data_IF_574274739677
#
_entry.id   IF_574274739677
#
_cell.length_a   1.000
_cell.length_b   1.000
_cell.length_c   1.000
_cell.angle_alpha   90.00
_cell.angle_beta   90.00
_cell.angle_gamma   90.00
#
_symmetry.space_group_name_H-M   'P 1'
#
loop_
_entity.id
_entity.type
_entity.pdbx_description
1 polymer ?
#
# COMPACT_ATOMS: atom_id res chain seq x y z
N UNK A 1 -21.28 -46.72 11.10
CA UNK A 1 -20.58 -46.40 11.92
C UNK A 1 -20.53 -44.65 11.28
N UNK A 2 -20.60 -44.27 12.50
CA UNK A 2 -21.21 -42.33 12.67
C UNK A 2 -19.78 -41.38 11.91
N UNK A 3 -20.53 -40.37 11.26
CA UNK A 3 -20.42 -39.20 11.03
C UNK A 3 -18.59 -38.65 10.96
N UNK A 4 -17.80 -38.43 9.93
CA UNK A 4 -17.64 -36.91 9.67
C UNK A 4 -18.05 -36.30 8.30
N UNK A 5 -18.76 -35.44 8.55
CA UNK A 5 -19.06 -34.41 7.38
C UNK A 5 -18.17 -33.12 7.94
N UNK A 6 -17.27 -32.98 7.11
CA UNK A 6 -16.70 -31.60 7.24
C UNK A 6 -16.87 -30.67 6.70
N UNK A 7 -17.90 -29.99 6.75
CA UNK A 7 -18.22 -28.95 6.08
C UNK A 7 -17.01 -27.69 5.86
N UNK A 8 -16.95 -27.56 4.91
CA UNK A 8 -16.12 -26.48 5.39
C UNK A 8 -16.45 -25.37 4.71
N UNK A 9 -16.33 -24.54 6.02
CA UNK A 9 -16.96 -23.06 5.81
C UNK A 9 -15.39 -22.24 5.48
N UNK A 10 -15.46 -22.07 4.15
CA UNK A 10 -15.12 -21.08 3.22
C UNK A 10 -15.96 -19.18 3.68
N UNK A 11 -15.42 -18.85 4.63
CA UNK A 11 -15.73 -17.24 5.29
C UNK A 11 -15.49 -16.31 3.91
N UNK A 12 -16.12 -16.88 2.93
CA UNK A 12 -16.36 -15.24 1.94
C UNK A 12 -16.81 -14.23 2.50
N UNK A 13 -15.85 -13.47 3.38
CA UNK A 13 -16.23 -12.16 3.59
C UNK A 13 -16.69 -11.59 2.78
N UNK A 14 -18.31 -11.29 2.80
CA UNK A 14 -18.88 -9.94 2.01
C UNK A 14 -18.74 -8.69 2.50
N UNK A 15 -17.61 -8.06 1.61
CA UNK A 15 -16.89 -6.92 1.59
C UNK A 15 -17.78 -6.50 0.36
N UNK A 16 -19.15 -6.49 1.22
CA UNK A 16 -20.17 -4.81 0.95
C UNK A 16 -19.73 -3.87 1.56
N UNK A 17 -19.20 -3.27 0.61
CA UNK A 17 -18.09 -1.62 0.76
C UNK A 17 -16.39 -1.88 1.45
N UNK A 18 -16.30 -2.48 0.30
CA UNK A 18 -14.41 -2.54 0.51
C UNK A 18 -14.24 -1.30 -0.25
N UNK A 19 -13.82 0.26 0.67
CA UNK A 19 -13.72 1.55 -0.05
C UNK A 19 -11.98 1.67 -0.36
N UNK A 20 -11.76 2.41 -1.34
CA UNK A 20 -10.46 2.19 -2.05
C UNK A 20 -9.49 1.74 -1.56
N UNK A 21 -8.69 2.06 0.26
CA UNK A 21 -7.69 1.41 0.64
C UNK A 21 -7.94 0.13 0.91
N UNK A 22 -8.99 -0.62 1.26
CA UNK A 22 -9.11 -1.90 1.56
C UNK A 22 -8.75 -2.57 -0.25
N UNK A 23 -9.01 -2.08 -1.67
CA UNK A 23 -9.12 -2.51 -2.58
C UNK A 23 -7.63 -2.41 -2.74
N UNK A 24 -7.10 -1.44 -2.08
CA UNK A 24 -5.52 -1.21 -2.29
C UNK A 24 -4.86 -2.52 -2.02
N UNK A 25 -5.21 -2.83 -0.28
CA UNK A 25 -4.39 -3.60 0.40
C UNK A 25 -4.41 -5.23 -0.78
N UNK A 26 -6.22 -5.55 -0.71
CA UNK A 26 -5.99 -6.66 -1.13
C UNK A 26 -5.33 -7.03 -2.57
N UNK A 27 -5.30 -5.98 -3.17
CA UNK A 27 -4.57 -6.12 -4.49
C UNK A 27 -3.20 -6.18 -4.65
N UNK A 28 -2.78 -5.77 -3.30
CA UNK A 28 -1.65 -5.46 -2.61
C UNK A 28 -1.12 -6.91 -2.33
N UNK A 29 -2.17 -7.57 -1.51
CA UNK A 29 -1.28 -8.45 -0.57
C UNK A 29 -1.83 -9.74 -1.46
N UNK A 30 -2.52 -9.88 -2.79
CA UNK A 30 -2.73 -11.03 -4.27
C UNK A 30 -1.67 -11.02 -4.85
N UNK A 31 -0.65 -9.81 -4.93
CA UNK A 31 0.57 -9.83 -5.96
C UNK A 31 1.93 -10.53 -4.83
N UNK A 32 2.79 -10.73 -5.67
CA UNK A 32 4.65 -10.95 -5.09
C UNK A 32 4.62 -9.72 -4.77
N UNK A 33 4.76 -8.58 -4.54
CA UNK A 33 4.97 -7.57 -3.52
C UNK A 33 4.88 -7.36 -2.47
N UNK A 34 4.78 -7.97 -1.77
CA UNK A 34 4.75 -8.78 -0.41
C UNK A 34 6.12 -9.37 -0.20
N UNK A 35 5.90 -10.63 -0.71
CA UNK A 35 7.20 -11.65 -0.44
C UNK A 35 8.40 -11.02 -1.04
N UNK A 36 8.55 -9.84 -2.11
CA UNK A 36 9.33 -9.11 -2.60
C UNK A 36 9.88 -8.52 -1.31
N UNK A 37 9.33 -7.29 -0.60
CA UNK A 37 9.49 -6.73 0.44
C UNK A 37 10.02 -7.35 1.58
N UNK A 38 9.12 -8.58 1.92
CA UNK A 38 10.11 -9.44 3.52
C UNK A 38 11.35 -10.24 2.69
N UNK A 39 11.57 -10.57 1.18
CA UNK A 39 13.32 -10.78 1.57
C UNK A 39 13.86 -9.48 1.25
N UNK A 40 13.97 -8.41 0.67
CA UNK A 40 14.80 -7.31 0.96
C UNK A 40 15.57 -7.22 1.94
N UNK A 41 14.39 -7.39 3.24
CA UNK A 41 14.48 -6.83 4.37
C UNK A 41 13.51 -5.60 4.92
N UNK A 42 12.58 -5.02 4.20
CA UNK A 42 12.31 -3.93 4.12
C UNK A 42 10.85 -4.01 4.89
N UNK A 43 10.47 -4.82 4.94
CA UNK A 43 8.68 -5.69 5.97
C UNK A 43 9.55 -5.42 7.38
N UNK A 44 10.30 -5.56 7.47
CA UNK A 44 11.41 -6.42 8.33
C UNK A 44 11.73 -4.93 9.60
N UNK A 45 12.06 -3.72 8.72
CA UNK A 45 12.54 -2.44 9.45
C UNK A 45 11.32 -1.65 10.20
N UNK A 46 10.22 -2.11 10.51
CA UNK A 46 9.24 -1.30 11.03
C UNK A 46 9.68 -0.33 12.61
N UNK A 47 10.46 -0.18 13.02
CA UNK A 47 11.36 0.60 13.71
C UNK A 47 10.68 -0.08 15.47
N UNK A 48 10.46 -1.26 15.11
CA UNK A 48 10.12 -2.17 16.55
C UNK A 48 8.76 -2.15 16.83
N UNK A 49 7.87 -1.35 15.93
CA UNK A 49 6.23 -0.89 16.06
C UNK A 49 5.18 -2.24 15.46
N UNK A 50 5.97 -3.17 14.64
CA UNK A 50 5.33 -4.34 14.38
C UNK A 50 4.83 -4.25 12.50
N UNK A 51 4.58 -2.74 12.65
CA UNK A 51 4.29 -2.36 10.79
C UNK A 51 4.90 -1.27 11.03
N UNK A 52 4.99 -0.89 9.57
CA UNK A 52 5.08 0.19 8.93
C UNK A 52 4.13 0.83 8.10
N UNK A 53 4.12 2.08 8.41
CA UNK A 53 2.54 2.91 7.97
C UNK A 53 2.82 3.74 6.56
N UNK A 54 1.88 3.29 6.14
CA UNK A 54 1.50 3.96 4.34
C UNK A 54 0.65 4.93 4.25
N UNK A 55 0.84 6.39 4.26
CA UNK A 55 -0.07 7.01 3.41
C UNK A 55 -0.35 7.32 2.12
N UNK A 56 -0.87 7.33 1.69
CA UNK A 56 -1.85 8.22 0.24
C UNK A 56 -2.28 9.43 0.34
N UNK A 57 -2.15 9.99 -0.07
CA UNK A 57 -2.91 11.72 -0.02
C UNK A 57 -3.37 11.99 -1.57
N UNK A 58 -4.53 12.02 -2.06
CA UNK A 58 -4.86 12.98 -3.36
C UNK A 58 -5.27 14.49 -3.12
N UNK A 59 -4.19 15.11 -3.37
CA UNK A 59 -3.67 17.06 -3.20
C UNK A 59 -5.01 16.79 -4.01
N UNK A 60 -5.57 18.04 -3.47
CA UNK A 60 -6.74 19.07 -3.58
C UNK A 60 -8.08 18.35 -3.54
N UNK A 61 -8.24 17.22 -2.90
CA UNK A 61 -9.69 16.21 -2.34
C UNK A 61 -9.40 16.16 -1.09
N UNK A 62 -10.12 15.44 -0.90
CA UNK A 62 -10.16 14.98 0.62
C UNK A 62 -10.55 12.98 0.53
N UNK A 63 -9.74 12.75 -0.74
CA UNK A 63 -9.05 11.27 -0.63
C UNK A 63 -7.97 10.90 -0.26
N UNK A 64 -8.23 9.91 0.89
CA UNK A 64 -6.53 9.58 1.43
C UNK A 64 -6.84 8.40 1.77
N UNK A 65 -5.59 7.67 2.04
CA UNK A 65 -5.91 5.87 2.26
C UNK A 65 -4.62 5.84 3.47
N UNK A 66 -4.52 4.61 4.06
CA UNK A 66 -3.66 4.80 5.01
C UNK A 66 -3.40 2.70 5.05
N UNK A 67 -2.48 2.33 5.10
CA UNK A 67 -2.04 0.71 4.95
C UNK A 67 -1.12 0.66 6.39
N UNK A 68 -1.50 -0.50 6.61
CA UNK A 68 -0.56 -0.72 7.94
C UNK A 68 0.34 -2.62 6.99
N UNK A 69 1.80 -2.36 6.88
CA UNK A 69 2.38 -3.32 6.13
C UNK A 69 3.17 -3.65 7.52
N UNK A 70 2.82 -5.26 7.77
CA UNK A 70 3.52 -5.96 8.87
C UNK A 70 4.88 -6.78 8.21
N UNK A 71 5.50 -7.53 9.62
CA UNK A 71 6.59 -7.76 8.92
C UNK A 71 7.06 -9.25 7.84
N UNK A 72 5.39 -9.65 8.07
CA UNK A 72 5.49 -10.56 6.56
C UNK A 72 5.35 -9.88 5.57
N UNK A 73 5.55 -8.39 5.39
CA UNK A 73 5.26 -7.86 4.33
C UNK A 73 3.14 -7.55 3.32
N UNK A 74 2.42 -8.07 4.46
CA UNK A 74 1.23 -8.02 4.37
C UNK A 74 0.56 -6.62 4.55
N UNK A 75 -0.45 -5.91 3.55
CA UNK A 75 -1.33 -5.42 4.64
C UNK A 75 -2.43 -5.66 5.56
N UNK A 76 -2.50 -5.40 6.75
CA UNK A 76 -3.07 -5.80 7.41
C UNK A 76 -3.89 -5.06 8.20
N UNK A 77 -4.23 -4.01 7.88
CA UNK A 77 -5.07 -3.03 8.17
C UNK A 77 -4.89 -2.16 6.84
N UNK A 78 -6.20 -1.35 7.16
CA UNK A 78 -6.62 -0.38 5.50
C UNK A 78 -7.28 0.59 6.32
N UNK A 79 -7.48 1.54 5.79
CA UNK A 79 -8.22 2.56 6.20
C UNK A 79 -8.38 4.20 5.44
N UNK A 80 -9.34 4.35 4.64
CA UNK A 80 -9.89 5.48 4.04
C UNK A 80 -9.81 7.07 4.05
N UNK A 81 -8.63 7.45 5.14
CA UNK A 81 -7.88 8.80 5.71
C UNK A 81 -6.69 8.13 6.47
N UNK A 82 -6.25 9.17 6.42
CA UNK A 82 -5.09 9.27 7.58
C UNK A 82 -5.30 8.84 8.84
N UNK A 83 -5.22 8.16 9.94
CA UNK A 83 -4.96 7.86 10.70
C UNK A 83 -3.76 8.40 11.69
N UNK A 84 -2.49 8.44 11.49
CA UNK A 84 -1.32 8.45 11.83
C UNK A 84 -1.55 9.49 11.76
N UNK A 85 -0.94 10.68 12.99
CA UNK A 85 -1.26 11.95 13.34
C UNK A 85 0.42 12.31 12.77
N UNK A 86 1.04 11.45 13.73
CA UNK A 86 2.86 11.68 13.32
C UNK A 86 3.39 10.38 12.81
N UNK A 87 4.01 10.31 11.64
CA UNK A 87 4.67 9.15 11.14
C UNK A 87 6.47 9.31 11.74
N UNK A 88 6.72 8.02 12.03
CA UNK A 88 8.00 8.16 12.00
C UNK A 88 8.81 8.12 10.52
N UNK A 89 9.55 9.54 10.78
CA UNK A 89 10.16 9.30 9.34
C UNK A 89 11.34 8.66 8.91
N UNK A 90 11.90 7.66 9.65
CA UNK A 90 12.79 6.44 9.62
C UNK A 90 12.03 5.19 9.05
N UNK A 91 11.06 5.01 9.16
CA UNK A 91 10.21 4.19 8.51
C UNK A 91 9.07 3.63 7.92
N UNK A 92 8.47 4.92 8.27
CA UNK A 92 7.12 5.32 7.68
C UNK A 92 7.25 5.95 6.53
N UNK A 93 6.31 5.91 5.38
CA UNK A 93 5.72 6.75 3.97
C UNK A 93 4.46 7.67 3.87
N UNK A 94 4.82 8.76 3.26
CA UNK A 94 3.38 9.66 3.04
C UNK A 94 3.94 10.07 1.26
N UNK A 95 2.85 9.83 0.53
CA UNK A 95 2.73 9.71 -0.45
C UNK A 95 1.55 10.74 -1.03
N UNK A 96 2.48 11.70 -1.55
CA UNK A 96 1.06 12.44 -1.79
C UNK A 96 0.97 12.91 -3.88
N UNK A 97 0.17 13.23 -4.55
CA UNK A 97 0.17 13.09 -6.23
C UNK A 97 -1.40 14.03 -6.28
N UNK A 98 -1.47 14.31 -7.15
CA UNK A 98 -2.82 14.97 -7.90
C UNK A 98 -3.28 13.38 -8.37
N UNK A 99 -4.85 14.05 -8.49
CA UNK A 99 -5.45 12.83 -9.19
C UNK A 99 -5.34 12.16 -10.51
N UNK A 100 -4.58 13.15 -11.40
CA UNK A 100 -4.23 12.81 -12.81
C UNK A 100 -3.01 12.18 -12.79
N UNK A 101 -2.01 12.29 -11.59
CA UNK A 101 -0.76 11.70 -11.36
C UNK A 101 -0.94 10.69 -11.05
N UNK A 102 -1.71 10.43 -10.07
CA UNK A 102 -1.82 8.64 -9.49
C UNK A 102 -2.87 8.07 -10.66
N UNK A 103 -3.50 8.49 -11.25
CA UNK A 103 -4.20 7.57 -12.43
C UNK A 103 -2.95 7.90 -13.34
N UNK A 104 -2.33 8.55 -13.75
CA UNK A 104 -1.03 8.26 -14.94
C UNK A 104 0.31 7.06 -14.61
N UNK A 105 0.44 6.97 -12.75
CA UNK A 105 0.99 5.96 -12.47
C UNK A 105 0.39 4.55 -12.36
N UNK A 106 -1.43 4.68 -12.19
CA UNK A 106 -1.70 3.16 -12.17
C UNK A 106 -1.90 3.01 -13.91
N UNK A 107 -1.33 3.42 -14.88
CA UNK A 107 -1.02 3.24 -16.26
C UNK A 107 -0.31 2.07 -16.04
N UNK A 108 0.99 2.25 -15.19
CA UNK A 108 2.34 1.18 -15.55
C UNK A 108 3.29 1.66 -16.76
N UNK A 109 3.14 2.93 -17.36
CA UNK A 109 3.55 3.17 -18.18
C UNK A 109 4.22 4.73 -17.93
N UNK A 110 3.93 4.96 -16.83
CA UNK A 110 4.73 6.29 -15.99
C UNK A 110 5.11 5.82 -14.98
N UNK A 111 6.13 5.51 -14.76
CA UNK A 111 6.48 4.79 -13.39
C UNK A 111 6.80 5.80 -12.54
N UNK A 112 7.38 5.66 -10.81
CA UNK A 112 7.76 6.66 -9.67
C UNK A 112 8.32 7.38 -10.25
N UNK A 113 9.89 6.85 -10.93
CA UNK A 113 10.81 7.79 -10.99
C UNK A 113 10.22 8.78 -12.03
N UNK A 114 9.58 8.67 -12.94
CA UNK A 114 9.28 9.91 -14.02
C UNK A 114 8.70 10.59 -13.11
N UNK A 115 7.68 10.43 -12.10
CA UNK A 115 6.99 11.89 -11.11
C UNK A 115 7.61 12.43 -10.20
N UNK A 116 8.40 11.34 -9.96
CA UNK A 116 9.01 11.80 -8.69
C UNK A 116 10.37 12.55 -9.37
N UNK A 117 11.11 12.03 -10.97
CA UNK A 117 11.86 13.28 -11.89
C UNK A 117 10.98 14.96 -11.96
N UNK A 118 10.29 14.80 -12.44
CA UNK A 118 9.76 15.98 -13.25
C UNK A 118 8.56 16.23 -12.80
N UNK A 119 8.16 15.82 -11.31
CA UNK A 119 7.22 16.65 -9.89
C UNK A 119 5.94 15.84 -10.56
N UNK A 120 5.02 15.47 -9.68
CA UNK A 120 3.95 14.75 -9.85
C UNK A 120 3.52 13.66 -8.78
N UNK A 121 4.96 13.21 -7.86
CA UNK A 121 4.44 12.69 -6.79
C UNK A 121 5.67 13.64 -5.55
N UNK A 122 5.17 13.84 -4.60
CA UNK A 122 5.74 14.29 -3.11
C UNK A 122 5.57 12.99 -2.49
N UNK A 123 6.90 12.50 -1.53
CA UNK A 123 7.19 11.40 -1.20
C UNK A 123 8.08 12.26 0.32
N UNK A 124 7.39 11.55 1.60
CA UNK A 124 8.07 11.70 3.23
C UNK A 124 8.47 10.06 3.48
N UNK A 125 9.67 10.27 4.23
CA UNK A 125 9.92 8.83 4.31
C UNK A 125 11.33 8.62 3.91
N UNK A 126 11.96 7.00 4.50
CA UNK A 126 13.42 6.96 4.20
C UNK A 126 13.66 6.42 2.85
N UNK A 127 13.66 7.23 1.95
CA UNK A 127 14.14 7.66 0.40
C UNK A 127 15.03 6.49 0.27
N UNK A 128 16.21 6.42 0.40
CA UNK A 128 17.41 5.51 0.35
C UNK A 128 16.47 4.20 0.19
N UNK A 129 15.83 3.79 1.43
CA UNK A 129 15.19 2.58 1.27
C UNK A 129 14.14 2.39 0.55
N UNK A 130 13.51 3.29 0.07
CA UNK A 130 12.66 3.05 -1.09
C UNK A 130 13.64 2.62 -1.92
N UNK A 131 14.45 3.10 -2.75
CA UNK A 131 15.02 3.43 -3.76
C UNK A 131 16.00 2.06 -3.58
N UNK A 132 15.88 1.32 -2.80
CA UNK A 132 16.35 0.01 -2.78
C UNK A 132 15.50 -0.93 -3.06
N UNK A 133 14.51 -0.26 -2.82
CA UNK A 133 13.21 -1.62 -3.07
C UNK A 133 12.48 -0.86 -4.11
N UNK A 134 12.85 -0.56 -5.37
CA UNK A 134 12.65 0.41 -6.23
C UNK A 134 11.26 -0.71 -7.42
N UNK A 135 11.81 -1.98 -7.58
CA UNK A 135 10.70 -2.81 -8.12
C UNK A 135 9.56 -3.16 -7.43
N UNK A 136 9.69 -3.40 -5.91
CA UNK A 136 8.45 -3.92 -4.95
C UNK A 136 7.91 -2.34 -4.82
N UNK A 137 8.03 -1.31 -4.71
CA UNK A 137 7.67 0.27 -4.39
C UNK A 137 6.97 0.80 -5.72
N UNK A 138 7.58 0.46 -7.24
CA UNK A 138 6.98 1.08 -8.61
C UNK A 138 5.16 0.03 -8.03
N UNK A 139 5.15 -1.17 -8.21
CA UNK A 139 4.33 -2.19 -8.69
C UNK A 139 3.14 -1.54 -7.23
N UNK A 140 3.67 -1.63 -6.54
CA UNK A 140 3.01 -0.40 -4.93
C UNK A 140 2.26 0.37 -5.34
N UNK A 141 2.94 1.60 -6.11
CA UNK A 141 2.36 2.46 -6.63
C UNK A 141 1.54 2.46 -7.61
N UNK A 142 2.03 1.84 -8.60
CA UNK A 142 0.61 1.53 -9.88
C UNK A 142 -0.51 1.10 -9.38
N UNK A 143 -0.42 -0.25 -8.04
CA UNK A 143 -1.57 -0.42 -8.01
C UNK A 143 -2.36 0.48 -6.53
N UNK A 144 -1.93 1.38 -6.20
CA UNK A 144 -2.61 2.60 -5.90
C UNK A 144 -3.42 3.48 -6.64
N UNK A 145 -2.54 3.73 -7.69
CA UNK A 145 -2.82 4.62 -8.83
C UNK A 145 -4.17 3.92 -9.67
N UNK A 146 -4.31 2.62 -9.73
CA UNK A 146 -5.05 1.97 -10.31
C UNK A 146 -6.39 1.89 -9.00
N UNK A 147 -6.57 2.06 -7.78
CA UNK A 147 -7.33 1.80 -6.62
C UNK A 147 -7.83 2.74 -6.26
N UNK A 148 -7.66 4.38 -6.01
CA UNK A 148 -7.64 5.65 -5.27
C UNK A 148 -8.14 6.51 -6.32
N UNK A 149 -8.94 5.71 -7.27
CA UNK A 149 -9.96 6.70 -8.12
C UNK A 149 -11.01 7.19 -7.84
N UNK A 150 -11.55 5.94 -6.84
CA UNK A 150 -13.47 5.64 -6.67
C UNK A 150 -13.49 6.44 -5.81
#
# INVERSE_FOLDING_TARGET
>A
MKKLLITLFALFSINAFAGNAQNIADAFNASNTPAELVKSGWAGNDGGKGYKVLQVIVKGSNKEAELHIDNNGKATAAFDSAKTAKLNADVDYQMTATMEDWASMGTGESGPMYHMTFGGLSFEGPMGEAMNNMGPFASFLINIGKNIQD
#
